data_IF_519665091203
#
_entry.id   IF_519665091203
#
_cell.length_a   1.000
_cell.length_b   1.000
_cell.length_c   1.000
_cell.angle_alpha   90.00
_cell.angle_beta   90.00
_cell.angle_gamma   90.00
#
_symmetry.space_group_name_H-M   'P 1'
#
loop_
_entity.id
_entity.type
_entity.pdbx_description
1 polymer ?
#
# COMPACT_ATOMS: atom_id res chain seq x y z
N UNK A 1 133.51 -145.42 -78.87
CA UNK A 1 133.57 -146.11 -80.23
C UNK A 1 132.28 -144.96 -81.34
N UNK A 2 132.37 -144.34 -82.21
CA UNK A 2 133.18 -143.96 -83.10
C UNK A 2 132.76 -143.55 -84.06
N UNK A 3 133.79 -143.30 -85.06
CA UNK A 3 133.56 -142.60 -86.16
C UNK A 3 132.08 -141.64 -86.75
N UNK A 4 132.60 -140.75 -87.18
CA UNK A 4 132.39 -139.95 -88.92
C UNK A 4 133.27 -139.03 -88.92
N UNK A 5 134.73 -139.36 -90.24
CA UNK A 5 134.07 -139.44 -91.75
C UNK A 5 134.20 -138.04 -91.39
N UNK A 6 135.15 -137.76 -92.50
CA UNK A 6 135.64 -136.59 -93.04
C UNK A 6 134.28 -135.70 -93.61
N UNK A 7 133.51 -134.65 -93.51
CA UNK A 7 133.29 -133.51 -94.01
C UNK A 7 133.65 -132.60 -94.70
N UNK A 8 133.91 -132.37 -95.67
CA UNK A 8 135.00 -130.98 -96.61
C UNK A 8 134.98 -130.00 -95.57
N UNK A 9 136.07 -129.20 -95.55
CA UNK A 9 136.30 -127.73 -94.89
C UNK A 9 135.04 -126.82 -95.33
N UNK A 10 134.17 -127.23 -96.29
CA UNK A 10 133.64 -126.03 -97.11
C UNK A 10 132.02 -126.12 -96.67
N UNK A 11 131.76 -127.36 -95.73
CA UNK A 11 130.30 -127.47 -95.38
C UNK A 11 130.46 -127.00 -93.94
N UNK A 12 131.69 -127.23 -93.11
CA UNK A 12 131.37 -126.82 -91.80
C UNK A 12 131.41 -125.14 -92.04
N UNK A 13 131.75 -124.19 -92.78
CA UNK A 13 131.81 -123.14 -92.61
C UNK A 13 130.54 -122.65 -92.91
N UNK A 14 129.54 -123.00 -93.57
CA UNK A 14 127.85 -122.73 -94.03
C UNK A 14 127.24 -123.16 -92.82
N UNK A 15 127.46 -124.21 -91.93
CA UNK A 15 127.15 -124.47 -90.55
C UNK A 15 126.58 -123.40 -89.71
N UNK A 16 128.15 -123.22 -89.55
CA UNK A 16 128.35 -121.88 -88.50
C UNK A 16 127.90 -120.81 -89.06
N UNK A 17 127.59 -120.45 -90.03
CA UNK A 17 127.17 -119.31 -90.65
C UNK A 17 125.57 -119.15 -90.51
N UNK A 18 124.86 -120.41 -90.70
CA UNK A 18 123.79 -120.78 -90.50
C UNK A 18 123.09 -120.50 -89.27
N UNK A 19 123.94 -121.01 -88.02
CA UNK A 19 123.87 -121.20 -86.60
C UNK A 19 123.79 -119.21 -86.41
N UNK A 20 125.08 -118.86 -86.67
CA UNK A 20 125.38 -117.60 -86.49
C UNK A 20 124.16 -116.11 -86.92
N UNK A 21 123.91 -116.77 -88.08
CA UNK A 21 122.40 -115.99 -88.48
C UNK A 21 121.15 -116.39 -87.86
N UNK A 22 121.23 -117.74 -87.40
CA UNK A 22 119.91 -118.18 -86.69
C UNK A 22 120.15 -117.77 -85.03
N UNK A 23 121.71 -117.59 -84.34
CA UNK A 23 121.51 -116.46 -83.54
C UNK A 23 121.23 -114.99 -83.33
N UNK A 24 121.77 -114.57 -84.23
CA UNK A 24 121.57 -113.44 -84.46
C UNK A 24 120.33 -112.88 -84.86
N UNK A 25 119.21 -113.58 -85.40
CA UNK A 25 118.03 -113.35 -85.48
C UNK A 25 116.73 -113.54 -84.29
N UNK A 26 117.84 -114.43 -83.41
CA UNK A 26 116.92 -114.92 -82.50
C UNK A 26 117.26 -113.87 -81.29
N UNK A 27 118.32 -113.35 -81.28
CA UNK A 27 118.79 -112.13 -80.53
C UNK A 27 118.04 -110.80 -80.64
N UNK A 28 117.88 -110.55 -82.20
CA UNK A 28 117.00 -109.91 -82.54
C UNK A 28 115.05 -109.83 -82.35
N UNK A 29 115.08 -110.93 -82.44
CA UNK A 29 113.63 -110.64 -82.33
C UNK A 29 113.28 -111.20 -80.36
N UNK A 30 114.19 -111.55 -79.97
CA UNK A 30 114.56 -111.41 -77.91
C UNK A 30 114.32 -109.82 -78.30
N UNK A 31 115.43 -108.91 -79.11
CA UNK A 31 115.32 -107.26 -78.65
C UNK A 31 113.92 -107.10 -78.83
N UNK A 32 113.18 -107.23 -80.23
CA UNK A 32 111.91 -106.75 -80.64
C UNK A 32 110.65 -107.27 -79.60
N UNK A 33 110.54 -108.61 -78.99
CA UNK A 33 109.48 -108.62 -77.85
C UNK A 33 110.19 -108.04 -77.09
N UNK A 34 111.33 -108.00 -76.12
CA UNK A 34 111.58 -106.93 -75.30
C UNK A 34 110.90 -105.31 -75.09
N UNK A 35 111.15 -104.57 -76.41
CA UNK A 35 110.95 -103.81 -76.94
C UNK A 35 109.26 -103.15 -77.01
N UNK A 36 108.51 -104.52 -77.40
CA UNK A 36 107.05 -104.80 -77.48
C UNK A 36 106.38 -104.78 -75.62
N UNK A 37 107.29 -105.42 -75.07
CA UNK A 37 106.90 -105.66 -73.70
C UNK A 37 107.31 -104.47 -73.30
N UNK A 38 108.01 -103.66 -73.14
CA UNK A 38 108.06 -102.52 -72.93
C UNK A 38 106.93 -101.48 -73.57
N UNK A 39 107.07 -100.73 -74.31
CA UNK A 39 105.80 -100.35 -74.91
C UNK A 39 104.41 -100.95 -74.42
N UNK A 40 104.36 -101.99 -74.37
CA UNK A 40 102.63 -102.96 -73.92
C UNK A 40 103.31 -102.05 -72.32
N UNK A 41 104.16 -101.63 -71.52
CA UNK A 41 104.34 -101.62 -70.32
C UNK A 41 103.80 -99.95 -70.08
N UNK A 42 104.37 -99.30 -70.92
CA UNK A 42 104.10 -97.72 -71.04
C UNK A 42 103.13 -97.31 -71.97
N UNK A 43 102.02 -98.47 -72.59
CA UNK A 43 100.86 -98.17 -73.10
C UNK A 43 99.55 -98.18 -71.55
N UNK A 44 100.26 -99.61 -70.59
CA UNK A 44 98.93 -99.76 -69.72
C UNK A 44 99.64 -98.70 -68.69
N UNK A 45 100.85 -97.87 -68.11
CA UNK A 45 100.32 -97.18 -67.49
C UNK A 45 100.27 -95.39 -67.96
N UNK A 46 100.14 -95.30 -69.64
CA UNK A 46 99.12 -94.02 -69.90
C UNK A 46 97.70 -94.63 -70.07
N UNK A 47 97.40 -95.72 -70.35
CA UNK A 47 95.53 -96.04 -69.89
C UNK A 47 95.65 -95.80 -68.22
N UNK A 48 96.88 -96.01 -67.19
CA UNK A 48 96.84 -96.09 -66.36
C UNK A 48 96.26 -94.29 -65.53
N UNK A 49 97.32 -93.92 -66.39
CA UNK A 49 97.19 -92.54 -65.86
C UNK A 49 96.05 -91.53 -66.64
N UNK A 50 95.28 -91.89 -68.03
CA UNK A 50 94.29 -91.79 -68.57
C UNK A 50 92.76 -91.81 -67.77
N UNK A 51 93.04 -93.20 -67.04
CA UNK A 51 92.08 -93.61 -65.87
C UNK A 51 91.85 -92.77 -64.57
N UNK A 52 92.88 -92.21 -64.42
CA UNK A 52 92.97 -91.83 -62.99
C UNK A 52 92.93 -90.22 -63.38
N UNK A 53 93.01 -89.36 -64.52
CA UNK A 53 93.25 -87.82 -64.86
C UNK A 53 91.12 -88.01 -65.29
N UNK A 54 90.77 -89.18 -66.27
CA UNK A 54 89.31 -89.20 -66.31
C UNK A 54 88.54 -89.33 -64.99
N UNK A 55 88.98 -89.75 -64.09
CA UNK A 55 88.15 -90.24 -63.00
C UNK A 55 88.04 -88.90 -62.10
N UNK A 56 89.15 -88.28 -61.85
CA UNK A 56 89.61 -86.88 -61.47
C UNK A 56 89.06 -86.18 -61.80
N UNK A 57 89.02 -85.48 -63.18
CA UNK A 57 87.44 -85.36 -64.44
C UNK A 57 86.31 -85.33 -64.09
N UNK A 58 85.88 -86.45 -64.20
CA UNK A 58 84.74 -87.09 -63.44
C UNK A 58 83.97 -86.37 -62.30
N UNK A 59 84.99 -86.88 -61.27
CA UNK A 59 84.61 -86.11 -59.66
C UNK A 59 84.88 -84.76 -59.74
N UNK A 60 85.85 -84.01 -60.48
CA UNK A 60 85.60 -82.21 -60.66
C UNK A 60 84.32 -82.17 -60.99
N UNK A 61 83.93 -83.03 -62.10
CA UNK A 61 82.44 -82.55 -62.88
C UNK A 61 81.27 -82.45 -62.10
N UNK A 62 81.31 -83.72 -60.95
CA UNK A 62 80.14 -83.68 -60.27
C UNK A 62 80.00 -82.69 -59.57
N UNK A 63 81.05 -82.29 -58.75
CA UNK A 63 81.68 -81.01 -57.59
C UNK A 63 80.80 -80.27 -58.31
N UNK A 64 81.32 -79.88 -59.51
CA UNK A 64 80.97 -78.61 -60.56
C UNK A 64 79.45 -78.44 -60.40
N UNK A 65 78.79 -79.93 -61.26
CA UNK A 65 77.47 -79.95 -60.80
C UNK A 65 76.48 -79.76 -59.37
N UNK A 66 77.35 -80.18 -58.45
CA UNK A 66 76.76 -80.18 -57.06
C UNK A 66 76.61 -78.64 -56.52
N UNK A 67 77.50 -78.52 -56.78
CA UNK A 67 78.25 -76.64 -56.67
C UNK A 67 76.92 -75.85 -57.43
N UNK A 68 76.73 -75.95 -58.27
CA UNK A 68 76.01 -75.56 -59.72
C UNK A 68 74.19 -75.56 -59.13
N UNK A 69 73.94 -76.84 -58.42
CA UNK A 69 72.60 -77.17 -58.22
C UNK A 69 72.36 -76.33 -56.64
N UNK A 70 73.62 -76.33 -55.96
CA UNK A 70 73.29 -75.59 -54.61
C UNK A 70 73.20 -73.85 -54.73
N UNK A 71 74.42 -73.64 -55.72
CA UNK A 71 74.12 -72.20 -56.21
C UNK A 71 72.92 -71.83 -56.46
N UNK A 72 72.27 -72.43 -57.44
CA UNK A 72 71.05 -72.51 -57.90
C UNK A 72 70.02 -72.55 -56.60
N UNK A 73 69.73 -73.59 -56.17
CA UNK A 73 68.81 -73.78 -55.19
C UNK A 73 69.18 -72.08 -54.05
N UNK A 74 70.44 -71.64 -54.06
CA UNK A 74 70.60 -70.08 -52.39
C UNK A 74 69.71 -69.08 -53.94
N UNK A 75 70.08 -69.09 -54.98
CA UNK A 75 69.26 -68.04 -55.62
C UNK A 75 67.82 -68.07 -55.82
N UNK A 76 67.47 -69.49 -56.01
CA UNK A 76 66.03 -69.60 -55.55
C UNK A 76 65.26 -69.19 -54.66
N UNK A 77 65.94 -69.90 -53.44
CA UNK A 77 65.47 -69.21 -52.20
C UNK A 77 65.79 -67.97 -51.52
N UNK A 78 67.01 -67.02 -52.13
CA UNK A 78 66.63 -65.78 -51.86
C UNK A 78 66.01 -64.99 -53.14
N UNK A 79 65.80 -65.24 -54.56
CA UNK A 79 64.18 -64.72 -54.95
C UNK A 79 63.23 -64.71 -54.42
N UNK A 80 62.60 -65.93 -53.99
CA UNK A 80 61.61 -66.01 -52.83
C UNK A 80 61.86 -65.04 -51.56
N UNK A 81 62.30 -65.14 -51.09
CA UNK A 81 63.17 -64.17 -49.74
C UNK A 81 62.57 -62.63 -50.34
N UNK A 82 62.85 -62.21 -51.54
CA UNK A 82 63.22 -60.98 -51.77
C UNK A 82 61.07 -60.82 -52.16
N UNK A 83 60.56 -61.73 -53.16
CA UNK A 83 59.49 -61.70 -53.03
C UNK A 83 58.60 -61.73 -52.36
N UNK A 84 58.92 -62.61 -50.82
CA UNK A 84 58.50 -62.42 -49.25
C UNK A 84 58.09 -61.17 -48.81
N UNK A 85 59.50 -60.69 -48.74
CA UNK A 85 59.78 -59.22 -48.06
C UNK A 85 59.27 -58.18 -49.43
N UNK A 86 59.22 -58.19 -50.79
CA UNK A 86 58.04 -57.11 -51.37
C UNK A 86 56.48 -57.46 -50.90
N UNK A 87 56.13 -58.66 -51.02
CA UNK A 87 54.84 -59.01 -50.80
C UNK A 87 54.70 -58.03 -49.52
N UNK A 88 55.44 -59.00 -48.50
CA UNK A 88 54.91 -58.06 -46.76
C UNK A 88 55.53 -56.26 -46.86
N UNK A 89 56.22 -55.90 -47.94
CA UNK A 89 56.27 -54.28 -48.23
C UNK A 89 54.73 -53.73 -48.51
N UNK A 90 54.31 -54.35 -49.68
CA UNK A 90 52.92 -53.91 -49.90
C UNK A 90 52.23 -53.94 -48.86
N UNK A 91 51.76 -55.29 -48.35
CA UNK A 91 50.42 -55.41 -47.25
C UNK A 91 50.50 -53.94 -46.20
N UNK A 92 51.78 -53.85 -45.72
CA UNK A 92 51.89 -52.43 -44.82
C UNK A 92 51.79 -51.14 -45.18
N UNK A 93 52.13 -51.19 -46.62
CA UNK A 93 51.61 -50.03 -47.07
C UNK A 93 50.29 -49.60 -47.99
N UNK A 94 49.27 -50.71 -47.73
CA UNK A 94 48.47 -51.00 -47.96
C UNK A 94 47.71 -50.97 -46.65
N UNK A 95 48.07 -51.49 -45.58
CA UNK A 95 47.93 -50.87 -43.88
C UNK A 95 48.19 -49.78 -43.34
N UNK A 96 48.58 -49.10 -43.57
CA UNK A 96 48.85 -47.88 -43.62
C UNK A 96 48.18 -46.60 -44.51
N UNK A 97 47.83 -47.10 -46.13
CA UNK A 97 46.84 -45.79 -46.48
C UNK A 97 45.61 -45.89 -45.73
N UNK A 98 45.23 -47.32 -45.61
CA UNK A 98 43.98 -47.95 -44.67
C UNK A 98 43.95 -47.01 -43.57
N UNK A 99 44.97 -47.14 -42.50
CA UNK A 99 44.89 -46.43 -41.42
C UNK A 99 45.11 -44.56 -41.63
N UNK A 100 45.70 -44.46 -43.03
CA UNK A 100 45.54 -43.24 -43.10
C UNK A 100 44.09 -42.54 -43.53
N UNK A 101 43.63 -43.55 -43.99
CA UNK A 101 42.18 -43.11 -44.31
C UNK A 101 41.28 -43.25 -43.45
N UNK A 102 41.10 -44.16 -42.73
CA UNK A 102 40.39 -43.91 -41.65
C UNK A 102 40.17 -42.84 -40.52
N UNK A 103 42.03 -42.48 -40.77
CA UNK A 103 42.26 -41.26 -39.78
C UNK A 103 42.00 -39.56 -40.39
N UNK A 104 41.75 -39.52 -41.87
CA UNK A 104 41.49 -38.16 -42.21
C UNK A 104 40.03 -38.43 -42.31
N UNK A 105 38.53 -39.83 -42.52
CA UNK A 105 37.43 -39.70 -42.40
C UNK A 105 37.62 -39.64 -40.51
N UNK A 106 37.92 -39.98 -39.86
CA UNK A 106 37.72 -39.53 -38.36
C UNK A 106 37.79 -37.83 -37.71
N UNK A 107 39.11 -37.58 -38.95
CA UNK A 107 39.49 -35.92 -38.55
C UNK A 107 38.16 -35.23 -39.36
N UNK A 108 37.20 -35.49 -40.20
CA UNK A 108 36.84 -35.20 -41.26
C UNK A 108 35.19 -35.17 -40.01
N UNK A 109 34.85 -36.46 -39.55
CA UNK A 109 33.75 -36.33 -39.04
C UNK A 109 33.79 -35.56 -37.27
N UNK A 110 34.67 -35.29 -37.07
CA UNK A 110 35.02 -34.78 -35.75
C UNK A 110 35.13 -33.10 -36.51
N UNK A 111 35.34 -32.94 -37.33
CA UNK A 111 35.53 -31.86 -37.72
C UNK A 111 34.40 -31.14 -37.53
N UNK A 112 33.35 -31.75 -38.54
CA UNK A 112 31.81 -31.67 -38.70
C UNK A 112 31.14 -31.63 -37.37
N UNK A 113 31.28 -32.28 -36.62
CA UNK A 113 30.50 -32.79 -34.70
C UNK A 113 30.92 -30.68 -34.38
N UNK A 114 32.30 -30.57 -34.17
CA UNK A 114 33.10 -29.33 -33.75
C UNK A 114 32.19 -28.06 -34.25
N UNK A 115 31.83 -28.15 -35.94
CA UNK A 115 31.13 -27.34 -36.27
C UNK A 115 29.86 -27.28 -36.00
N UNK A 116 29.00 -28.22 -35.79
CA UNK A 116 27.66 -28.11 -35.54
C UNK A 116 27.34 -28.09 -34.11
N UNK A 117 28.04 -27.86 -33.06
CA UNK A 117 28.32 -27.38 -31.51
C UNK A 117 28.77 -25.84 -31.96
N UNK A 118 29.62 -25.70 -32.52
CA UNK A 118 29.94 -24.13 -32.66
C UNK A 118 28.48 -23.46 -32.92
N UNK A 119 27.92 -23.58 -34.37
CA UNK A 119 26.76 -23.34 -34.44
C UNK A 119 25.84 -23.06 -33.75
N UNK A 120 25.78 -23.93 -33.26
CA UNK A 120 24.29 -24.04 -31.52
C UNK A 120 24.86 -23.30 -30.74
N UNK A 121 26.11 -23.47 -29.99
CA UNK A 121 26.69 -22.37 -29.34
C UNK A 121 26.47 -20.81 -29.58
N UNK A 122 26.55 -20.51 -30.82
CA UNK A 122 26.39 -19.39 -31.60
C UNK A 122 24.71 -18.85 -31.31
N UNK A 123 24.35 -19.84 -31.58
CA UNK A 123 22.84 -19.59 -31.90
C UNK A 123 22.31 -19.40 -30.40
N UNK A 124 22.57 -19.92 -29.55
CA UNK A 124 22.17 -20.35 -28.03
C UNK A 124 22.80 -18.65 -27.25
N UNK A 125 23.74 -18.31 -27.55
CA UNK A 125 24.24 -17.05 -27.04
C UNK A 125 23.47 -15.64 -27.74
N UNK A 126 23.33 -15.97 -28.99
CA UNK A 126 22.17 -14.63 -29.79
C UNK A 126 21.09 -14.74 -29.01
N UNK A 127 20.59 -15.97 -28.83
CA UNK A 127 19.29 -15.94 -27.99
C UNK A 127 19.28 -15.36 -26.54
N UNK A 128 20.32 -15.66 -26.00
CA UNK A 128 20.85 -15.11 -24.43
C UNK A 128 20.74 -13.52 -24.62
N UNK A 129 21.51 -13.32 -25.30
CA UNK A 129 21.68 -11.69 -25.41
C UNK A 129 20.30 -10.64 -25.78
N UNK A 130 19.77 -11.58 -26.91
CA UNK A 130 18.14 -11.52 -27.13
C UNK A 130 17.46 -11.19 -25.44
N UNK A 131 17.68 -12.16 -25.09
CA UNK A 131 16.37 -12.58 -23.61
C UNK A 131 17.41 -11.27 -22.78
N UNK A 132 18.80 -11.03 -22.46
CA UNK A 132 19.17 -9.92 -21.96
C UNK A 132 18.71 -8.43 -22.21
N UNK A 133 18.09 -8.29 -23.76
CA UNK A 133 18.04 -6.90 -24.28
C UNK A 133 16.81 -6.86 -23.82
N UNK A 134 15.37 -7.51 -23.89
CA UNK A 134 14.75 -7.83 -23.63
C UNK A 134 13.88 -7.35 -22.23
N UNK A 135 15.05 -8.59 -21.28
CA UNK A 135 14.81 -8.13 -19.85
C UNK A 135 15.07 -6.68 -19.54
N UNK A 136 16.44 -5.97 -19.79
CA UNK A 136 16.80 -4.80 -19.57
C UNK A 136 15.54 -3.51 -20.60
N UNK A 137 15.03 -3.75 -21.39
CA UNK A 137 13.95 -2.80 -21.70
C UNK A 137 12.51 -2.98 -20.57
N UNK A 138 12.44 -4.31 -20.28
CA UNK A 138 11.38 -4.33 -19.50
C UNK A 138 11.53 -3.59 -18.23
N UNK A 139 12.83 -3.88 -17.96
CA UNK A 139 13.40 -3.32 -16.51
C UNK A 139 13.21 -1.79 -16.50
N UNK A 140 13.67 -0.98 -17.87
CA UNK A 140 13.62 0.17 -18.06
C UNK A 140 12.34 0.79 -17.75
N UNK A 141 11.04 -0.19 -18.82
CA UNK A 141 10.23 0.05 -18.76
C UNK A 141 8.98 0.24 -17.46
N UNK A 142 9.64 -0.47 -16.41
CA UNK A 142 8.84 -1.05 -15.46
C UNK A 142 9.28 0.64 -14.29
N UNK A 143 10.74 0.73 -14.64
CA UNK A 143 11.10 1.65 -13.70
C UNK A 143 10.49 3.45 -14.06
N UNK A 144 9.75 3.27 -15.59
CA UNK A 144 9.65 4.66 -15.72
C UNK A 144 7.80 4.73 -15.42
N UNK A 145 7.74 3.28 -15.84
CA UNK A 145 6.11 3.51 -15.20
C UNK A 145 5.87 3.46 -13.31
N UNK A 146 6.88 2.83 -12.37
CA UNK A 146 7.12 3.42 -11.16
C UNK A 146 7.19 4.82 -10.81
N UNK A 147 7.86 5.44 -11.53
CA UNK A 147 8.28 7.11 -11.81
C UNK A 147 6.83 7.78 -11.94
N UNK A 148 6.15 7.47 -13.10
CA UNK A 148 4.73 8.18 -13.36
C UNK A 148 3.64 7.78 -12.96
N UNK A 149 3.24 6.75 -12.20
CA UNK A 149 2.54 6.65 -10.74
C UNK A 149 3.07 7.06 -9.46
N UNK A 150 4.41 7.30 -8.98
CA UNK A 150 4.59 8.16 -8.34
C UNK A 150 4.47 9.53 -7.99
N UNK A 151 4.57 10.03 -9.66
CA UNK A 151 3.98 11.49 -9.89
C UNK A 151 2.80 11.67 -9.48
N UNK A 152 1.77 10.90 -9.97
CA UNK A 152 0.26 10.97 -9.67
C UNK A 152 0.03 10.86 -7.98
N UNK A 153 0.47 9.87 -7.77
CA UNK A 153 0.31 9.88 -5.83
C UNK A 153 0.72 11.27 -5.45
N UNK A 154 1.65 11.44 -5.64
CA UNK A 154 2.18 12.83 -5.64
C UNK A 154 1.34 13.76 -5.21
N UNK A 155 0.80 14.14 -6.65
CA UNK A 155 -0.09 15.26 -7.07
C UNK A 155 -1.21 15.12 -6.56
N UNK A 156 -2.13 13.50 -6.17
CA UNK A 156 -3.10 13.39 -5.52
C UNK A 156 -2.94 13.62 -3.83
N UNK A 157 -1.58 13.08 -3.31
CA UNK A 157 -1.35 13.54 -1.51
C UNK A 157 -1.79 15.07 -1.43
N UNK A 158 -0.99 15.64 -2.78
CA UNK A 158 -0.72 17.34 -2.36
C UNK A 158 -2.43 17.87 -2.92
N UNK A 159 -3.34 17.70 -3.79
CA UNK A 159 -4.46 17.84 -4.06
C UNK A 159 -5.45 17.21 -2.41
N UNK A 160 -5.42 16.38 -1.93
CA UNK A 160 -6.05 15.86 -0.62
C UNK A 160 -5.33 16.82 0.74
N UNK A 161 -4.35 17.01 0.76
CA UNK A 161 -3.90 17.99 1.89
C UNK A 161 -4.92 19.07 1.96
N UNK A 162 -4.43 19.81 0.33
CA UNK A 162 -5.23 21.18 0.41
C UNK A 162 -6.77 21.26 0.94
N UNK A 163 -7.53 19.98 0.16
CA UNK A 163 -9.11 19.87 0.58
C UNK A 163 -9.26 19.34 1.86
N UNK A 164 -8.48 18.78 2.50
CA UNK A 164 -8.37 18.78 4.38
C UNK A 164 -7.81 20.49 4.88
N UNK A 165 -7.17 21.36 4.73
CA UNK A 165 -6.70 22.79 4.76
C UNK A 165 -8.18 23.39 4.78
N UNK A 166 -8.49 23.42 3.71
CA UNK A 166 -9.61 24.30 3.11
C UNK A 166 -10.85 23.74 4.03
N UNK A 167 -11.12 22.27 4.12
CA UNK A 167 -12.42 21.75 5.25
C UNK A 167 -12.54 22.45 6.63
N UNK A 168 -11.04 22.24 7.19
CA UNK A 168 -10.70 22.67 8.45
C UNK A 168 -10.91 23.93 8.57
N UNK A 169 -10.79 25.10 7.61
CA UNK A 169 -11.35 26.31 7.78
C UNK A 169 -12.48 26.81 7.26
N UNK A 170 -13.54 25.87 6.68
CA UNK A 170 -14.66 25.30 6.67
C UNK A 170 -15.22 25.44 8.14
N UNK A 171 -14.68 24.49 8.75
CA UNK A 171 -15.09 23.67 10.06
C UNK A 171 -15.19 24.98 11.08
N UNK A 172 -14.06 25.51 11.08
CA UNK A 172 -13.70 26.64 11.96
C UNK A 172 -14.81 28.41 12.04
N UNK A 173 -14.80 28.12 10.46
CA UNK A 173 -16.01 29.41 10.46
C UNK A 173 -17.28 28.83 10.41
N UNK A 174 -17.83 27.55 10.46
CA UNK A 174 -18.69 27.32 10.42
C UNK A 174 -18.76 27.29 12.23
N UNK A 175 -18.18 26.95 12.64
CA UNK A 175 -18.00 26.87 14.59
C UNK A 175 -18.05 28.27 14.83
N UNK A 176 -17.56 29.21 14.76
CA UNK A 176 -17.63 30.49 14.81
C UNK A 176 -18.98 31.37 14.74
N UNK A 177 -19.75 30.74 13.21
CA UNK A 177 -21.38 31.04 12.73
C UNK A 177 -22.00 30.53 14.12
N UNK A 178 -22.15 29.31 14.44
CA UNK A 178 -22.65 28.74 15.24
C UNK A 178 -22.60 29.50 16.67
N UNK A 179 -21.38 29.74 16.96
CA UNK A 179 -21.18 30.15 18.15
C UNK A 179 -21.87 31.18 18.14
N UNK A 180 -21.79 32.78 17.18
CA UNK A 180 -22.73 33.33 17.13
C UNK A 180 -24.00 33.70 17.29
N UNK A 181 -24.39 32.82 16.54
CA UNK A 181 -25.84 32.57 16.71
C UNK A 181 -26.43 31.62 17.51
N UNK A 182 -25.60 30.87 18.40
CA UNK A 182 -25.90 30.87 19.88
C UNK A 182 -25.96 31.77 20.95
N UNK A 183 -24.84 32.48 20.73
CA UNK A 183 -24.79 34.00 21.75
C UNK A 183 -26.22 34.41 21.85
N UNK A 184 -26.52 35.40 20.11
CA UNK A 184 -27.86 36.01 19.74
C UNK A 184 -29.19 35.12 20.10
N UNK A 185 -29.19 33.87 20.33
CA UNK A 185 -30.44 33.45 21.18
C UNK A 185 -30.28 33.50 22.26
N UNK A 186 -29.17 33.07 22.74
CA UNK A 186 -29.36 33.61 24.41
C UNK A 186 -29.67 35.13 24.72
N UNK A 187 -28.84 35.85 24.16
CA UNK A 187 -29.29 37.77 23.97
C UNK A 187 -30.93 37.71 23.93
N UNK A 188 -31.72 36.90 23.10
CA UNK A 188 -33.19 37.16 22.65
C UNK A 188 -34.18 36.24 24.02
N UNK A 189 -33.63 35.46 24.79
CA UNK A 189 -33.88 34.27 25.94
C UNK A 189 -33.80 34.88 27.22
N UNK A 190 -32.51 35.85 27.43
CA UNK A 190 -32.82 36.93 28.33
C UNK A 190 -33.70 38.29 27.93
N UNK A 191 -34.22 38.63 26.51
CA UNK A 191 -34.38 39.83 26.71
C UNK A 191 -35.82 39.04 27.14
N UNK A 192 -36.35 38.13 26.34
CA UNK A 192 -37.59 37.64 27.06
C UNK A 192 -37.91 37.53 28.11
N UNK A 193 -37.08 37.14 28.83
CA UNK A 193 -37.01 36.80 30.79
C UNK A 193 -37.36 38.35 31.38
N UNK A 194 -36.54 38.84 31.28
CA UNK A 194 -36.42 40.95 31.69
C UNK A 194 -37.42 40.93 31.35
N UNK A 195 -38.31 40.99 30.15
CA UNK A 195 -39.93 41.62 29.75
C UNK A 195 -40.58 41.05 30.62
N UNK A 196 -40.31 39.82 31.06
CA UNK A 196 -41.64 38.78 31.39
C UNK A 196 -41.26 39.14 32.86
N UNK A 197 -40.77 39.78 33.27
CA UNK A 197 -39.79 40.01 34.43
C UNK A 197 -40.63 41.05 34.94
N UNK A 198 -40.58 42.54 34.37
CA UNK A 198 -41.29 43.61 34.19
C UNK A 198 -42.60 43.86 34.24
N UNK A 199 -42.85 42.86 33.26
CA UNK A 199 -44.38 42.62 33.78
C UNK A 199 -44.91 42.19 34.45
N UNK A 200 -44.33 41.44 34.96
CA UNK A 200 -45.08 40.76 36.33
C UNK A 200 -44.71 41.46 37.32
N UNK A 201 -44.19 42.67 37.78
CA UNK A 201 -44.25 43.69 38.57
C UNK A 201 -45.33 44.68 38.35
N UNK A 202 -45.38 45.31 37.21
CA UNK A 202 -46.12 46.01 36.53
C UNK A 202 -47.71 45.68 36.89
N UNK A 203 -47.88 43.96 36.86
CA UNK A 203 -49.10 43.26 37.08
C UNK A 203 -49.24 43.73 38.47
N UNK A 204 -48.61 43.24 39.14
CA UNK A 204 -48.57 43.19 40.77
C UNK A 204 -48.80 44.99 40.94
N UNK A 205 -48.19 45.87 41.25
CA UNK A 205 -48.43 46.85 41.28
C UNK A 205 -50.29 46.85 40.89
N UNK A 206 -50.13 47.19 39.41
CA UNK A 206 -51.77 47.21 38.96
C UNK A 206 -53.15 46.34 40.29
N UNK A 207 -52.62 45.38 40.14
CA UNK A 207 -53.37 44.60 41.67
C UNK A 207 -53.66 44.90 42.82
N UNK A 208 -51.95 45.83 43.24
CA UNK A 208 -52.21 45.94 44.67
C UNK A 208 -53.01 47.55 44.40
N UNK A 209 -52.69 48.09 43.32
CA UNK A 209 -53.89 49.55 43.21
C UNK A 209 -55.61 49.45 43.52
N UNK A 210 -55.84 48.14 42.52
CA UNK A 210 -57.02 47.53 42.37
C UNK A 210 -57.53 47.39 44.12
N UNK A 211 -56.87 46.59 45.02
CA UNK A 211 -57.03 46.05 45.97
C UNK A 211 -56.81 47.56 46.77
N UNK A 212 -56.13 48.52 46.88
CA UNK A 212 -56.46 49.68 47.45
C UNK A 212 -57.74 50.28 47.12
N UNK A 213 -57.88 50.30 45.84
CA UNK A 213 -59.32 51.20 45.48
C UNK A 213 -60.17 50.35 46.04
N UNK A 214 -60.52 49.17 46.02
CA UNK A 214 -61.59 48.36 46.44
C UNK A 214 -61.52 48.63 47.99
N UNK A 215 -60.59 49.03 48.58
CA UNK A 215 -60.38 49.43 50.45
C UNK A 215 -60.92 50.76 50.71
N UNK A 216 -61.07 51.53 49.17
CA UNK A 216 -61.84 53.09 49.48
C UNK A 216 -63.70 52.74 49.43
N UNK A 217 -63.98 51.74 49.86
CA UNK A 217 -65.68 51.58 49.68
C UNK A 217 -65.73 52.49 50.89
N UNK A 218 -67.05 52.68 51.33
CA UNK A 218 -67.68 53.45 52.24
C UNK A 218 -67.99 52.81 53.50
N UNK A 219 -68.31 51.57 53.05
CA UNK A 219 -68.87 50.36 53.80
C UNK A 219 -67.31 49.73 54.64
N UNK A 220 -66.02 49.76 54.19
CA UNK A 220 -64.67 49.29 54.34
C UNK A 220 -64.66 50.38 55.42
N UNK A 221 -64.38 51.91 55.01
CA UNK A 221 -64.05 53.10 55.74
C UNK A 221 -64.81 53.15 56.79
N UNK A 222 -66.11 53.05 57.21
CA UNK A 222 -67.15 52.99 57.80
C UNK A 222 -66.52 51.69 59.16
N UNK A 223 -65.85 50.53 58.71
CA UNK A 223 -65.33 49.55 59.70
C UNK A 223 -63.98 50.13 60.24
N UNK A 224 -63.23 50.29 59.30
CA UNK A 224 -62.24 50.95 59.90
C UNK A 224 -62.06 52.16 60.70
N UNK A 225 -63.38 53.36 60.42
CA UNK A 225 -63.41 53.87 61.90
C UNK A 225 -64.54 53.42 62.85
N UNK A 226 -65.07 52.48 62.78
CA UNK A 226 -65.67 51.71 63.97
C UNK A 226 -64.53 51.03 64.99
N UNK A 227 -63.13 50.75 64.06
CA UNK A 227 -62.35 49.54 64.68
C UNK A 227 -61.54 50.91 65.17
N UNK A 228 -61.36 51.73 64.59
CA UNK A 228 -59.95 52.85 65.20
C UNK A 228 -60.66 53.78 66.33
N UNK A 229 -62.18 53.75 66.42
CA UNK A 229 -62.98 54.11 67.56
C UNK A 229 -62.67 52.82 68.73
N UNK A 230 -62.70 51.82 68.72
CA UNK A 230 -62.44 50.87 69.94
C UNK A 230 -60.89 50.40 70.04
N UNK A 231 -60.48 51.15 69.40
CA UNK A 231 -58.70 51.01 69.64
C UNK A 231 -58.13 52.66 70.24
N UNK A 232 -58.83 53.10 70.43
CA UNK A 232 -58.48 54.42 71.93
C UNK A 232 -58.08 54.22 73.20
N UNK A 233 -56.94 53.75 73.54
CA UNK A 233 -56.59 53.38 75.06
C UNK A 233 -57.01 54.78 75.91
N UNK A 234 -57.94 53.69 76.92
CA UNK A 234 -58.25 54.92 78.21
C UNK A 234 -57.46 54.99 78.99
N UNK A 235 -56.66 56.43 78.59
CA UNK A 235 -55.49 56.74 79.07
C UNK A 235 -56.25 57.69 80.50
N UNK A 236 -55.69 57.37 81.62
CA UNK A 236 -55.95 58.37 82.98
C UNK A 236 -56.78 58.38 84.02
N UNK A 237 -56.43 57.60 85.23
CA UNK A 237 -56.18 58.13 85.91
C UNK A 237 -57.77 58.53 87.29
N UNK A 238 -58.00 57.49 88.18
CA UNK A 238 -58.07 58.47 89.09
C UNK A 238 -59.10 59.29 90.46
N UNK A 239 -59.81 58.52 90.76
CA UNK A 239 -60.62 59.57 92.02
C UNK A 239 -61.81 60.61 92.17
N UNK A 240 -62.84 60.37 93.23
CA UNK A 240 -63.52 61.28 93.55
C UNK A 240 -64.86 61.22 93.36
N UNK A 241 -65.41 61.32 94.72
CA UNK A 241 -66.60 60.79 94.80
C UNK A 241 -67.97 61.63 94.77
N UNK A 242 -68.73 61.57 94.46
CA UNK A 242 -70.08 62.44 95.08
C UNK A 242 -71.02 63.13 93.72
N UNK A 243 -71.90 62.80 92.85
CA UNK A 243 -72.86 63.25 93.30
C UNK A 243 -73.75 62.72 91.42
N UNK A 244 -75.01 61.34 92.18
CA UNK A 244 -76.25 60.89 91.40
C UNK A 244 -76.94 62.24 90.59
N UNK A 245 -77.35 62.88 89.25
CA UNK A 245 -78.46 62.49 88.65
C UNK A 245 -78.14 62.54 86.96
N UNK A 246 -79.44 62.27 86.41
CA UNK A 246 -79.62 60.84 85.57
C UNK A 246 -79.45 61.52 83.67
N UNK A 247 -79.21 60.56 82.90
CA UNK A 247 -79.64 59.96 81.86
C UNK A 247 -80.56 61.20 81.03
N UNK A 248 -80.28 61.73 79.93
CA UNK A 248 -81.03 62.01 78.63
C UNK A 248 -80.06 62.63 77.47
N UNK A 249 -79.09 62.21 76.92
CA UNK A 249 -78.50 62.66 75.85
C UNK A 249 -79.41 61.69 75.01
N UNK A 250 -80.59 61.61 73.95
CA UNK A 250 -80.91 61.10 72.92
C UNK A 250 -79.94 61.56 72.01
N UNK A 251 -79.35 60.88 70.88
CA UNK A 251 -78.61 60.84 69.69
C UNK A 251 -79.72 61.92 68.52
N UNK A 252 -78.81 63.21 68.89
CA UNK A 252 -79.22 64.41 67.67
C UNK A 252 -79.57 63.63 66.16
N UNK A 253 -80.64 63.37 66.05
CA UNK A 253 -80.67 63.23 64.69
C UNK A 253 -79.72 63.42 63.45
N UNK A 254 -79.33 64.13 63.44
CA UNK A 254 -78.07 65.18 63.08
C UNK A 254 -76.44 63.85 62.83
N UNK A 255 -76.71 63.34 63.41
CA UNK A 255 -75.08 62.54 64.29
C UNK A 255 -74.40 61.37 63.65
N UNK A 256 -75.57 60.45 62.57
CA UNK A 256 -75.03 59.52 61.99
C UNK A 256 -74.74 60.21 60.51
N UNK A 257 -75.68 60.68 59.60
CA UNK A 257 -75.46 61.59 58.85
C UNK A 257 -74.44 62.39 58.48
N UNK A 258 -73.54 63.27 59.72
CA UNK A 258 -72.63 63.64 59.56
C UNK A 258 -71.41 62.85 59.32
N UNK A 259 -71.37 61.81 60.28
CA UNK A 259 -70.32 60.88 59.77
C UNK A 259 -70.27 60.46 58.70
N UNK A 260 -71.18 60.20 57.92
CA UNK A 260 -71.51 59.44 57.07
C UNK A 260 -70.17 59.98 55.31
N UNK A 261 -70.96 61.56 55.87
CA UNK A 261 -70.68 62.52 54.83
C UNK A 261 -69.65 62.85 55.47
N UNK A 262 -68.67 62.67 56.44
CA UNK A 262 -67.26 62.64 56.73
C UNK A 262 -66.36 61.45 56.25
N UNK A 263 -67.41 60.09 56.01
CA UNK A 263 -67.02 59.12 55.49
C UNK A 263 -66.58 58.91 54.11
N UNK A 264 -67.43 59.36 53.73
CA UNK A 264 -67.53 59.52 52.06
C UNK A 264 -66.43 60.64 51.50
N UNK A 265 -66.03 61.95 52.20
CA UNK A 265 -65.32 62.58 52.00
C UNK A 265 -63.70 62.17 52.12
N UNK A 266 -63.21 61.48 53.17
CA UNK A 266 -62.08 60.20 53.07
C UNK A 266 -62.57 59.16 52.44
N UNK A 267 -63.51 59.09 51.71
CA UNK A 267 -63.18 57.95 50.51
C UNK A 267 -62.73 58.64 48.98
N UNK A 268 -63.21 60.18 49.07
CA UNK A 268 -62.87 60.97 47.78
C UNK A 268 -61.36 61.12 47.96
N UNK A 269 -61.06 61.65 49.29
CA UNK A 269 -59.79 62.27 49.45
C UNK A 269 -58.63 60.69 48.81
N UNK A 270 -59.07 59.73 49.49
CA UNK A 270 -58.39 58.00 49.11
C UNK A 270 -58.59 58.01 47.77
N UNK A 271 -59.54 57.88 47.10
CA UNK A 271 -59.64 57.96 45.55
C UNK A 271 -58.85 58.73 44.98
N UNK A 272 -58.40 60.11 45.52
CA UNK A 272 -57.77 60.83 44.24
C UNK A 272 -56.32 60.86 44.82
N UNK A 273 -55.82 60.24 45.72
CA UNK A 273 -54.02 59.83 45.45
C UNK A 273 -54.34 58.37 44.92
N UNK A 274 -55.06 57.49 44.86
CA UNK A 274 -54.69 56.54 43.99
C UNK A 274 -55.33 56.62 42.45
N UNK A 275 -55.98 57.86 42.39
CA UNK A 275 -55.72 58.67 40.45
C UNK A 275 -54.42 58.71 40.81
N UNK A 276 -53.89 59.60 41.34
CA UNK A 276 -52.28 60.11 41.16
C UNK A 276 -51.50 59.03 40.99
N UNK A 277 -51.35 58.18 41.76
CA UNK A 277 -50.88 56.80 41.60
C UNK A 277 -51.10 55.88 40.50
N UNK A 278 -52.56 56.17 39.59
CA UNK A 278 -53.12 55.50 38.49
C UNK A 278 -51.97 55.92 37.18
N UNK A 279 -52.02 57.37 37.64
CA UNK A 279 -51.57 58.21 36.23
C UNK A 279 -49.65 57.79 36.48
N UNK A 280 -49.25 57.96 37.36
CA UNK A 280 -47.75 57.78 37.39
C UNK A 280 -47.34 56.10 36.71
N UNK A 281 -48.43 54.93 36.90
CA UNK A 281 -47.81 54.21 36.08
C UNK A 281 -48.29 54.07 34.77
N UNK A 282 -49.23 54.77 34.48
CA UNK A 282 -49.52 55.66 33.08
C UNK A 282 -48.35 55.92 32.13
N UNK A 283 -47.50 56.60 33.25
CA UNK A 283 -46.39 57.66 32.74
C UNK A 283 -44.91 56.70 32.23
N UNK A 284 -45.10 55.42 33.41
CA UNK A 284 -44.16 54.55 34.02
C UNK A 284 -43.07 55.41 34.73
N UNK A 285 -43.59 56.29 35.23
CA UNK A 285 -42.39 57.02 36.37
C UNK A 285 -43.09 56.06 37.57
N UNK A 286 -42.94 54.90 37.37
CA UNK A 286 -42.55 54.27 38.85
C UNK A 286 -41.56 54.42 39.32
N UNK A 287 -41.20 55.03 40.80
CA UNK A 287 -39.95 55.41 41.47
C UNK A 287 -38.96 54.29 41.48
N UNK A 288 -38.10 53.98 40.16
CA UNK A 288 -36.87 53.46 40.25
C UNK A 288 -36.45 53.18 41.57
N UNK A 289 -36.86 52.03 41.96
CA UNK A 289 -35.74 51.50 42.63
C UNK A 289 -34.72 50.81 42.20
N UNK A 290 -33.36 51.52 42.81
CA UNK A 290 -32.09 52.16 42.75
C UNK A 290 -32.03 50.35 42.42
N UNK A 291 -31.53 50.54 41.38
CA UNK A 291 -30.79 49.06 40.59
C UNK A 291 -30.67 48.66 39.59
N UNK A 292 -29.67 48.88 38.34
CA UNK A 292 -29.04 48.11 37.72
C UNK A 292 -29.75 48.54 36.33
N UNK A 293 -28.82 49.05 35.67
CA UNK A 293 -28.57 48.78 34.21
C UNK A 293 -28.63 49.55 33.39
N UNK A 294 -28.46 50.76 33.02
CA UNK A 294 -28.77 51.79 31.60
C UNK A 294 -27.50 51.36 31.24
N UNK A 295 -27.38 50.21 30.14
CA UNK A 295 -26.45 49.43 29.29
C UNK A 295 -27.20 49.95 28.00
N UNK A 296 -26.42 50.62 27.13
CA UNK A 296 -26.99 51.24 25.80
C UNK A 296 -27.56 50.02 25.45
N UNK A 297 -28.72 49.95 24.57
CA UNK A 297 -29.30 49.47 23.65
C UNK A 297 -29.07 49.61 22.14
N UNK A 298 -27.68 50.09 21.82
CA UNK A 298 -27.59 50.58 20.35
C UNK A 298 -27.84 48.64 19.63
N UNK A 299 -28.61 48.85 18.87
CA UNK A 299 -29.28 47.67 18.66
C UNK A 299 -31.28 47.03 18.91
N UNK A 300 -31.58 48.18 19.17
CA UNK A 300 -33.28 47.17 19.42
C UNK A 300 -33.89 46.89 18.01
N UNK A 301 -33.92 45.44 17.89
CA UNK A 301 -34.53 45.31 16.71
C UNK A 301 -35.86 46.14 16.49
N UNK A 302 -36.70 45.90 15.74
CA UNK A 302 -37.65 46.49 15.28
C UNK A 302 -38.98 45.99 16.09
N UNK A 303 -38.65 44.77 16.39
CA UNK A 303 -39.52 44.11 17.54
C UNK A 303 -39.66 43.94 18.82
N UNK A 304 -38.66 44.50 19.02
CA UNK A 304 -38.33 45.41 20.55
C UNK A 304 -39.09 46.97 20.61
N UNK A 305 -39.13 47.34 19.50
CA UNK A 305 -39.94 48.58 19.89
C UNK A 305 -40.96 48.60 19.83
N UNK A 306 -41.50 47.67 19.06
CA UNK A 306 -43.07 47.28 18.81
C UNK A 306 -43.88 46.95 20.12
N UNK A 307 -42.31 46.12 20.73
CA UNK A 307 -43.24 45.34 22.43
C UNK A 307 -42.96 46.29 23.29
N UNK A 308 -42.22 47.13 22.92
CA UNK A 308 -42.75 48.42 24.47
C UNK A 308 -43.52 49.39 24.34
N UNK A 309 -44.18 49.68 22.85
CA UNK A 309 -44.87 50.70 22.27
C UNK A 309 -46.64 49.85 22.26
N UNK A 310 -46.64 48.21 22.56
CA UNK A 310 -47.71 47.59 23.04
C UNK A 310 -47.76 47.65 24.86
N UNK A 311 -46.58 47.39 25.35
CA UNK A 311 -46.31 47.62 26.62
C UNK A 311 -47.07 49.23 27.27
N UNK A 312 -46.72 50.06 26.49
CA UNK A 312 -46.98 51.35 26.83
C UNK A 312 -48.59 51.35 26.60
N UNK A 313 -48.97 50.80 25.82
CA UNK A 313 -50.32 51.24 25.07
C UNK A 313 -51.45 50.41 26.38
N UNK A 314 -50.88 48.78 27.08
CA UNK A 314 -51.69 48.03 27.57
C UNK A 314 -51.34 49.16 29.08
N UNK A 315 -50.36 49.68 29.33
CA UNK A 315 -50.27 50.54 30.77
C UNK A 315 -51.61 51.84 30.63
N UNK A 316 -51.36 52.22 29.68
CA UNK A 316 -52.31 53.59 29.74
C UNK A 316 -53.78 52.57 29.36
N UNK A 317 -54.09 51.97 29.25
CA UNK A 317 -55.20 51.37 29.21
C UNK A 317 -55.74 51.16 30.26
N UNK A 318 -55.13 49.89 31.15
CA UNK A 318 -54.57 50.46 32.47
C UNK A 318 -55.20 51.06 33.56
N UNK A 319 -54.33 52.38 33.67
CA UNK A 319 -54.58 53.54 33.62
C UNK A 319 -56.08 54.24 33.24
N UNK A 320 -56.53 54.12 32.08
CA UNK A 320 -57.45 54.61 31.91
C UNK A 320 -59.05 54.09 32.77
N UNK A 321 -58.88 53.00 32.72
CA UNK A 321 -59.59 52.13 33.23
C UNK A 321 -59.93 51.91 34.72
N UNK A 322 -59.09 51.88 35.65
CA UNK A 322 -58.61 52.36 37.03
C UNK A 322 -59.08 54.12 37.24
N UNK A 323 -58.90 55.02 36.16
CA UNK A 323 -59.29 56.42 36.53
C UNK A 323 -60.79 56.40 36.66
N UNK A 324 -61.39 55.86 35.00
CA UNK A 324 -62.66 55.87 35.13
C UNK A 324 -63.63 55.46 35.99
N UNK A 325 -62.95 53.77 36.80
CA UNK A 325 -63.41 53.39 38.40
C UNK A 325 -63.46 54.26 39.47
N UNK A 326 -62.80 54.47 39.23
CA UNK A 326 -62.22 55.93 40.41
C UNK A 326 -63.54 57.36 40.38
N UNK A 327 -63.12 57.71 39.45
CA UNK A 327 -64.34 58.87 38.75
C UNK A 327 -65.60 58.28 38.69
N UNK A 328 -65.83 57.22 38.84
CA UNK A 328 -67.33 56.42 39.20
C UNK A 328 -67.62 56.26 40.62
N UNK A 329 -66.83 55.99 41.25
CA UNK A 329 -67.01 55.64 42.46
C UNK A 329 -67.30 56.84 43.51
N UNK A 330 -66.02 58.74 42.72
CA UNK A 330 -66.47 59.86 43.11
C UNK A 330 -67.95 60.23 42.76
N UNK A 331 -68.34 60.00 41.86
CA UNK A 331 -69.78 60.27 41.50
C UNK A 331 -70.56 59.42 42.23
N UNK A 332 -70.42 58.13 42.80
CA UNK A 332 -71.24 57.88 43.18
C UNK A 332 -71.36 58.42 44.57
N UNK A 333 -70.04 58.68 45.39
CA UNK A 333 -70.33 59.08 46.38
C UNK A 333 -70.76 60.43 46.76
N UNK A 334 -70.53 61.48 45.81
CA UNK A 334 -71.50 62.39 45.48
C UNK A 334 -72.98 63.01 45.41
N UNK A 335 -73.02 61.42 44.90
CA UNK A 335 -74.65 61.08 44.78
C UNK A 335 -75.27 60.41 45.77
N UNK A 336 -74.87 59.75 47.15
CA UNK A 336 -75.27 59.77 48.22
C UNK A 336 -74.84 60.60 49.57
N UNK A 337 -73.81 61.56 49.23
CA UNK A 337 -73.79 62.78 49.75
C UNK A 337 -75.41 63.80 50.02
N UNK A 338 -75.74 63.86 48.68
CA UNK A 338 -76.90 64.25 47.88
C UNK A 338 -77.96 63.89 48.60
N UNK A 339 -78.12 62.49 48.70
CA UNK A 339 -79.46 61.68 49.07
C UNK A 339 -79.13 61.65 50.65
N UNK A 340 -78.02 61.61 51.63
CA UNK A 340 -77.98 62.06 52.55
C UNK A 340 -78.79 63.16 53.21
N UNK A 341 -77.60 64.49 52.61
CA UNK A 341 -78.31 65.92 52.62
C UNK A 341 -80.19 65.93 52.51
N UNK A 342 -80.05 65.43 51.41
CA UNK A 342 -81.63 65.59 51.09
C UNK A 342 -82.69 64.74 51.85
N UNK A 343 -82.15 64.06 52.72
CA UNK A 343 -82.82 63.34 53.80
C UNK A 343 -82.86 64.03 55.24
N UNK A 344 -81.96 65.17 55.56
CA UNK A 344 -81.65 65.66 56.83
C UNK A 344 -82.98 67.23 56.31
N UNK A 345 -82.51 67.71 55.05
CA UNK A 345 -83.53 69.11 54.91
C UNK A 345 -84.82 68.87 55.48
N UNK A 346 -85.22 67.84 55.38
CA UNK A 346 -86.56 67.46 55.31
C UNK A 346 -87.51 67.46 53.98
N UNK A 347 -87.48 66.96 53.37
CA UNK A 347 -88.15 67.10 52.17
C UNK A 347 -89.91 67.45 52.41
N UNK A 348 -90.08 68.99 51.74
CA UNK A 348 -91.56 69.09 51.86
C UNK A 348 -92.40 68.03 51.10
N UNK A 349 -93.63 67.90 51.59
CA UNK A 349 -94.73 66.85 50.95
C UNK A 349 -95.30 67.46 49.61
N UNK A 350 -94.43 66.52 48.60
CA UNK A 350 -95.41 66.57 47.04
C UNK A 350 -96.26 65.50 46.74
N UNK A 351 -97.48 66.42 47.10
CA UNK A 351 -99.07 66.20 46.22
C UNK A 351 -99.71 64.59 46.58
N UNK A 352 -100.55 64.82 48.20
CA UNK A 352 -101.57 63.94 48.01
C UNK A 352 -102.58 64.97 46.64
N UNK A 353 -102.56 63.94 45.67
CA UNK A 353 -103.37 64.12 44.34
C UNK A 353 -104.79 63.58 45.20
N UNK A 354 -106.11 63.99 45.17
CA UNK A 354 -107.35 64.03 45.34
C UNK A 354 -107.93 63.75 44.01
N UNK A 355 -108.47 62.28 43.62
CA UNK A 355 -108.99 61.78 42.65
C UNK A 355 -108.61 60.75 42.10
#
# INVERSE_FOLDING_TARGET
EEATMALPAESRARVRRALSALRSRAASAQGDISALSDALGAANDEVARLKTALDAASADGEQRAQLLQSAAQAAEAELEAERARAAAADERAMAAERDASAAREAAEVAARELAEVRVAAEADRARLEGALTEAQAGKAAAEARVKAERKVLAGEIKSLRRAAEARDAELSSAQAAAAEAAAAREGLVQGDVTAAARWRSTLKEVSALRQRMEACGVERLAVEDAEAAQQQPQGSEGGGEGAQVPATAAPLVGGETDRNVELLAKSDMRIGVLLAEAQLIADGDTPKASGEGEGAAAGASPDAEELREAEAAVRRALAEVLTDNASLRRVQNGLMRHALQSAEAGAPPLLQGSS
#
